data_IF_016412849017
#
_entry.id   IF_016412849017
#
_cell.length_a   1.000
_cell.length_b   1.000
_cell.length_c   1.000
_cell.angle_alpha   90.00
_cell.angle_beta   90.00
_cell.angle_gamma   90.00
#
_symmetry.space_group_name_H-M   'P 1'
#
loop_
_entity.id
_entity.type
_entity.pdbx_description
1 polymer ?
#
# COMPACT_ATOMS: atom_id res chain seq x y z
N UNK A 1 -3.72 4.64 -5.99
CA UNK A 1 -3.35 3.16 -7.06
C UNK A 1 -2.36 3.52 -8.28
N UNK A 2 -1.40 2.79 -8.42
CA UNK A 2 -0.49 2.67 -9.62
C UNK A 2 -1.20 2.61 -11.00
N UNK A 3 -2.46 1.98 -10.87
CA UNK A 3 -3.18 1.52 -12.42
C UNK A 3 -4.40 1.48 -11.91
N UNK A 4 -5.41 1.94 -12.71
CA UNK A 4 -6.56 1.62 -13.00
C UNK A 4 -7.30 0.65 -11.98
N UNK A 5 -9.05 0.85 -11.96
CA UNK A 5 -9.86 -0.17 -11.34
C UNK A 5 -9.99 -1.52 -12.45
N UNK A 6 -10.10 -0.95 -13.54
CA UNK A 6 -10.57 -1.75 -14.42
C UNK A 6 -9.20 -2.72 -14.64
N UNK A 7 -8.48 -2.40 -14.52
CA UNK A 7 -6.92 -3.29 -15.11
C UNK A 7 -7.32 -4.97 -14.33
N UNK A 8 -7.89 -4.81 -12.96
CA UNK A 8 -7.97 -5.76 -11.99
C UNK A 8 -8.29 -7.29 -12.92
N UNK A 9 -9.26 -6.87 -13.61
CA UNK A 9 -9.79 -8.11 -15.24
C UNK A 9 -9.05 -8.37 -16.10
N UNK A 10 -7.51 -7.51 -15.79
CA UNK A 10 -6.78 -8.50 -16.53
C UNK A 10 -5.49 -8.58 -15.90
N UNK A 11 -5.44 -8.38 -14.70
CA UNK A 11 -4.46 -9.07 -13.63
C UNK A 11 -4.35 -10.54 -14.07
N UNK A 12 -3.31 -11.10 -13.91
CA UNK A 12 -3.11 -12.87 -14.17
C UNK A 12 -3.04 -13.17 -12.23
N UNK A 13 -2.70 -12.31 -11.66
CA UNK A 13 -2.75 -12.97 -9.90
C UNK A 13 -2.82 -11.53 -9.47
N UNK A 14 -3.58 -11.65 -8.29
CA UNK A 14 -3.91 -10.56 -7.01
C UNK A 14 -3.33 -10.58 -5.61
N UNK A 15 -2.46 -9.94 -5.48
CA UNK A 15 -1.84 -10.04 -4.20
C UNK A 15 -2.53 -9.24 -3.39
N UNK A 16 -3.84 -9.45 -1.84
CA UNK A 16 -4.71 -8.46 -1.32
C UNK A 16 -3.92 -9.02 -0.20
N UNK A 17 -3.75 -7.94 0.72
CA UNK A 17 -2.63 -7.99 1.73
C UNK A 17 -3.92 -6.81 2.86
N UNK A 18 -3.76 -7.33 3.96
CA UNK A 18 -5.10 -6.42 4.99
C UNK A 18 -5.51 -5.15 4.40
N UNK A 19 -6.51 -6.72 3.69
CA UNK A 19 -7.94 -5.70 3.11
C UNK A 19 -8.93 -6.64 2.39
N UNK A 20 -10.01 -6.10 3.56
CA UNK A 20 -11.37 -6.91 2.98
C UNK A 20 -12.53 -6.17 2.12
N UNK A 21 -12.02 -5.89 1.01
CA UNK A 21 -12.23 -5.64 0.23
C UNK A 21 -13.81 -5.37 -0.29
N UNK A 22 -14.35 -7.03 -0.28
CA UNK A 22 -15.73 -7.13 -0.32
C UNK A 22 -16.35 -6.74 0.11
N UNK A 23 -16.33 -6.00 1.94
CA UNK A 23 -17.16 -5.35 2.50
C UNK A 23 -16.44 -3.71 2.18
N UNK A 24 -15.34 -3.28 2.40
CA UNK A 24 -14.93 -1.80 2.70
C UNK A 24 -15.39 -0.93 1.26
N UNK A 25 -15.04 -2.20 -0.01
CA UNK A 25 -14.86 -1.61 -1.23
C UNK A 25 -15.44 -2.68 -2.24
N UNK A 26 -16.92 -2.66 -2.19
CA UNK A 26 -17.77 -3.42 -2.78
C UNK A 26 -17.54 -3.34 -4.63
N UNK A 27 -17.14 -2.63 -5.33
CA UNK A 27 -17.06 -2.47 -6.65
C UNK A 27 -16.11 -2.61 -6.62
N UNK A 28 -14.29 -3.05 -5.97
CA UNK A 28 -13.00 -3.01 -5.97
C UNK A 28 -13.40 -4.74 -5.84
N UNK A 29 -13.78 -5.22 -4.96
CA UNK A 29 -14.18 -6.54 -4.02
C UNK A 29 -14.93 -7.26 -5.38
N UNK A 30 -16.14 -7.40 -6.10
CA UNK A 30 -16.81 -7.42 -7.18
C UNK A 30 -15.53 -7.98 -8.21
N UNK A 31 -15.07 -6.93 -8.74
CA UNK A 31 -14.21 -6.88 -10.21
C UNK A 31 -13.00 -8.05 -9.52
N UNK A 32 -12.39 -8.10 -8.07
CA UNK A 32 -11.79 -9.16 -7.84
C UNK A 32 -11.88 -10.22 -8.09
N UNK A 33 -13.60 -10.61 -7.66
CA UNK A 33 -14.15 -11.78 -7.62
C UNK A 33 -14.43 -12.27 -8.87
N UNK A 34 -14.68 -11.62 -9.83
CA UNK A 34 -14.93 -11.15 -11.51
C UNK A 34 -13.46 -12.09 -11.89
N UNK A 35 -12.32 -11.33 -11.84
CA UNK A 35 -11.17 -11.98 -12.02
C UNK A 35 -11.15 -13.38 -11.29
N UNK A 36 -10.78 -13.49 -10.59
CA UNK A 36 -10.71 -15.27 -9.95
C UNK A 36 -11.82 -15.69 -10.73
N UNK A 37 -13.16 -15.62 -11.34
CA UNK A 37 -13.57 -16.35 -11.88
C UNK A 37 -13.55 -16.69 -13.37
N UNK A 38 -12.96 -15.82 -13.71
CA UNK A 38 -11.97 -16.40 -15.04
C UNK A 38 -10.82 -16.55 -15.20
N UNK A 39 -10.25 -17.32 -13.69
CA UNK A 39 -8.90 -17.76 -13.67
C UNK A 39 -7.83 -16.96 -12.77
N UNK A 40 -7.80 -15.77 -12.81
CA UNK A 40 -6.73 -14.99 -12.23
C UNK A 40 -6.48 -15.73 -10.57
N UNK A 41 -4.95 -16.04 -10.73
CA UNK A 41 -4.49 -16.39 -9.18
C UNK A 41 -5.23 -15.50 -8.16
N UNK A 42 -5.50 -15.75 -6.54
CA UNK A 42 -5.20 -14.89 -5.43
C UNK A 42 -4.66 -15.86 -4.39
N UNK A 43 -3.85 -14.36 -4.20
CA UNK A 43 -2.92 -14.61 -2.86
C UNK A 43 -3.83 -13.34 -1.77
N UNK A 44 -4.32 -14.07 -0.84
CA UNK A 44 -4.59 -13.24 0.70
C UNK A 44 -4.23 -12.99 1.82
N UNK A 45 -3.63 -11.92 2.07
CA UNK A 45 -2.67 -11.72 3.68
C UNK A 45 -3.51 -11.44 4.19
N UNK A 46 -4.23 -11.92 5.37
CA UNK A 46 -5.07 -11.55 5.90
C UNK A 46 -4.91 -12.25 7.66
N UNK A 47 -5.25 -11.82 8.92
CA UNK A 47 -5.34 -12.55 9.62
C UNK A 47 -6.81 -13.41 9.97
N UNK A 48 -7.61 -12.51 9.55
CA UNK A 48 -9.46 -12.63 9.26
C UNK A 48 -9.62 -13.68 7.63
N UNK A 49 -10.56 -14.78 7.76
CA UNK A 49 -11.07 -15.19 7.16
C UNK A 49 -12.10 -14.47 6.42
N UNK A 50 -11.45 -13.58 5.56
CA UNK A 50 -12.31 -12.54 4.94
C UNK A 50 -13.26 -13.82 3.27
N UNK A 51 -13.95 -12.65 2.22
CA UNK A 51 -15.04 -13.60 1.70
C UNK A 51 -13.25 -14.32 0.33
N UNK A 52 -12.52 -12.79 0.21
CA UNK A 52 -11.50 -13.17 -0.78
C UNK A 52 -10.61 -14.17 0.05
N UNK A 53 -10.70 -14.74 1.24
CA UNK A 53 -9.89 -15.53 1.73
C UNK A 53 -10.29 -16.87 1.26
N UNK A 54 -11.31 -16.73 1.65
CA UNK A 54 -12.17 -17.95 1.27
C UNK A 54 -11.87 -18.42 -0.20
N UNK A 55 -12.08 -17.80 -1.21
CA UNK A 55 -11.72 -18.01 -2.91
C UNK A 55 -9.98 -17.82 -3.28
N UNK A 56 -9.17 -18.08 -1.82
CA UNK A 56 -7.83 -17.54 -2.43
C UNK A 56 -7.26 -18.93 -2.79
N UNK A 57 -6.54 -19.34 -3.01
CA UNK A 57 -5.27 -20.16 -4.29
C UNK A 57 -4.86 -20.22 -2.96
N UNK A 58 -3.58 -19.35 -2.01
CA UNK A 58 -3.11 -19.47 -1.09
C UNK A 58 -3.44 -17.98 -0.03
N UNK A 59 -4.01 -18.83 1.41
CA UNK A 59 -4.29 -17.36 2.48
C UNK A 59 -2.74 -17.87 3.46
N UNK A 60 -2.33 -17.05 3.97
CA UNK A 60 -1.33 -16.07 4.34
C UNK A 60 -2.01 -15.96 5.64
N UNK A 61 -2.46 -16.07 6.88
CA UNK A 61 -3.09 -16.30 7.75
C UNK A 61 -2.07 -15.82 9.06
N UNK A 62 -1.48 -14.56 9.08
CA UNK A 62 -0.18 -14.28 9.76
C UNK A 62 -0.94 -13.40 11.08
N UNK A 63 0.35 -13.79 12.08
CA UNK A 63 -0.51 -12.49 13.12
C UNK A 63 -0.01 -11.05 12.85
N UNK A 64 -1.19 -10.86 13.77
CA UNK A 64 -1.03 -8.90 13.38
C UNK A 64 0.25 -8.06 13.80
N UNK A 65 0.78 -8.05 12.91
CA UNK A 65 2.03 -6.78 12.78
C UNK A 65 3.45 -7.55 12.54
N UNK A 66 3.36 -8.55 11.69
CA UNK A 66 4.59 -9.12 11.52
C UNK A 66 4.33 -8.99 9.80
N UNK A 67 3.78 -8.23 9.16
CA UNK A 67 3.88 -8.11 7.66
C UNK A 67 4.97 -7.83 7.37
N UNK A 68 5.95 -7.05 7.68
CA UNK A 68 7.49 -6.63 7.06
C UNK A 68 8.08 -8.18 7.31
N UNK A 69 8.09 -8.89 8.40
CA UNK A 69 8.84 -10.40 8.24
C UNK A 69 8.15 -10.99 7.19
N UNK A 70 7.00 -11.08 6.90
CA UNK A 70 6.32 -11.87 6.01
C UNK A 70 6.58 -11.56 4.66
N UNK A 71 6.84 -10.37 4.21
CA UNK A 71 6.99 -9.54 3.12
C UNK A 71 8.48 -9.56 2.62
N UNK A 72 9.93 -9.55 4.02
CA UNK A 72 10.97 -9.63 3.76
C UNK A 72 11.37 -10.67 3.28
N UNK A 73 10.70 -12.08 4.26
CA UNK A 73 10.89 -13.59 3.64
C UNK A 73 10.51 -14.08 2.21
N UNK A 74 9.56 -13.26 1.95
CA UNK A 74 9.07 -13.54 0.23
C UNK A 74 10.31 -12.91 -0.44
N UNK A 75 10.43 -11.63 -0.26
CA UNK A 75 11.67 -11.14 -1.09
C UNK A 75 12.83 -12.06 -0.82
N UNK A 76 13.36 -12.69 0.79
CA UNK A 76 14.46 -13.14 0.18
C UNK A 76 13.94 -14.61 -0.47
N UNK A 77 13.43 -15.01 -0.58
CA UNK A 77 12.90 -16.80 -0.96
C UNK A 77 13.26 -15.77 -2.85
N UNK A 78 12.46 -14.49 -3.16
CA UNK A 78 12.64 -14.70 -4.78
C UNK A 78 14.06 -14.27 -5.33
N UNK A 79 14.97 -13.78 -4.33
CA UNK A 79 16.52 -13.46 -4.33
C UNK A 79 17.31 -14.89 -4.58
N UNK A 80 16.73 -15.91 -3.61
CA UNK A 80 17.54 -17.34 -3.60
C UNK A 80 17.21 -18.11 -4.83
N UNK A 81 16.18 -17.81 -5.48
CA UNK A 81 15.53 -18.41 -6.58
C UNK A 81 15.75 -17.76 -7.59
N UNK A 82 16.68 -16.46 -7.82
CA UNK A 82 17.19 -15.29 -8.85
C UNK A 82 15.78 -15.64 -9.69
N UNK A 83 14.37 -14.93 -9.12
CA UNK A 83 13.49 -14.58 -9.74
C UNK A 83 13.05 -13.21 -9.64
N UNK A 84 14.01 -12.29 -9.35
CA UNK A 84 14.42 -10.69 -9.40
C UNK A 84 14.56 -10.14 -10.74
N UNK A 85 13.76 -8.90 -11.10
CA UNK A 85 13.74 -8.71 -12.96
C UNK A 85 15.09 -7.77 -12.59
N UNK A 86 15.84 -8.24 -13.03
CA UNK A 86 17.07 -7.75 -13.26
C UNK A 86 17.15 -6.48 -13.83
N UNK A 87 16.13 -6.43 -15.30
CA UNK A 87 16.61 -5.43 -16.02
C UNK A 87 15.57 -4.40 -15.83
N UNK A 88 14.65 -4.56 -14.65
CA UNK A 88 13.74 -3.77 -14.03
C UNK A 88 14.65 -2.79 -13.34
N UNK A 89 15.50 -3.91 -12.07
CA UNK A 89 15.91 -3.21 -11.25
C UNK A 89 17.10 -2.21 -11.63
N UNK A 90 18.42 -3.03 -12.72
CA UNK A 90 19.25 -1.64 -12.62
C UNK A 90 18.48 -0.77 -13.90
N UNK A 91 17.57 -0.62 -14.40
CA UNK A 91 16.90 0.87 -15.00
C UNK A 91 16.25 1.53 -13.75
N UNK A 92 15.51 1.36 -12.84
CA UNK A 92 14.48 1.65 -12.33
C UNK A 92 14.87 1.81 -11.08
N UNK A 93 15.44 0.66 -10.08
CA UNK A 93 15.33 0.46 -8.53
C UNK A 93 17.02 1.36 -8.24
N UNK A 94 16.91 2.43 -7.31
CA UNK A 94 17.83 2.65 -6.57
C UNK A 94 18.33 1.68 -5.16
N UNK A 95 19.82 1.38 -4.89
CA UNK A 95 20.48 0.68 -3.86
C UNK A 95 19.37 -0.53 -3.58
N UNK A 96 19.59 -1.51 -4.27
CA UNK A 96 19.08 -2.58 -4.48
C UNK A 96 19.67 -3.59 -3.33
N UNK A 97 21.51 -2.97 -3.16
CA UNK A 97 21.98 -3.72 -2.98
C UNK A 97 22.03 -3.59 -1.28
N UNK A 98 21.58 -2.64 -0.64
CA UNK A 98 20.71 -2.28 0.54
C UNK A 98 19.77 -2.76 1.14
N UNK A 99 18.49 -3.45 0.14
CA UNK A 99 17.70 -3.99 0.17
C UNK A 99 17.70 -5.58 0.47
N UNK A 100 18.80 -6.09 -0.61
CA UNK A 100 19.33 -7.61 -0.75
C UNK A 100 20.11 -7.83 0.19
N UNK A 101 20.71 -7.38 1.07
CA UNK A 101 21.72 -7.06 2.61
C UNK A 101 20.39 -6.98 3.87
N UNK A 102 19.12 -6.75 3.98
CA UNK A 102 18.47 -6.68 4.76
C UNK A 102 17.87 -7.61 4.73
N UNK A 103 17.25 -7.88 2.76
CA UNK A 103 16.11 -8.95 3.26
C UNK A 103 16.71 -10.79 3.41
N UNK A 104 18.06 -10.78 2.84
CA UNK A 104 18.98 -12.04 3.75
C UNK A 104 19.17 -12.43 4.74
N UNK A 105 19.00 -11.39 5.92
CA UNK A 105 18.24 -11.72 7.23
C UNK A 105 17.17 -12.71 8.10
N UNK A 106 16.45 -12.87 6.98
CA UNK A 106 15.03 -13.34 7.28
C UNK A 106 14.69 -14.14 6.68
N UNK A 107 15.25 -15.10 7.92
CA UNK A 107 14.95 -17.00 7.38
C UNK A 107 13.60 -17.58 7.75
N UNK A 108 13.35 -18.32 6.91
CA UNK A 108 11.72 -18.84 6.58
C UNK A 108 11.49 -19.29 8.11
N UNK A 109 12.14 -20.49 8.17
CA UNK A 109 11.70 -20.92 10.03
C UNK A 109 11.80 -19.64 11.18
N UNK A 110 12.66 -18.95 11.05
CA UNK A 110 12.42 -17.66 11.97
C UNK A 110 10.78 -16.81 11.45
N UNK A 111 10.62 -17.13 9.70
CA UNK A 111 9.79 -16.19 9.66
C UNK A 111 8.13 -16.90 9.89
N UNK A 112 7.92 -18.36 10.37
CA UNK A 112 7.20 -19.17 10.20
C UNK A 112 6.68 -18.84 11.86
N UNK A 113 7.90 -18.80 12.82
CA UNK A 113 7.70 -18.61 14.00
C UNK A 113 7.19 -17.51 14.54
N UNK A 114 7.47 -16.04 13.93
CA UNK A 114 6.69 -14.83 14.13
C UNK A 114 5.66 -14.47 13.65
N UNK A 115 5.45 -15.06 12.14
CA UNK A 115 4.20 -14.87 11.34
C UNK A 115 2.86 -15.61 12.03
N UNK A 116 3.42 -16.79 12.07
CA UNK A 116 2.37 -18.45 11.96
C UNK A 116 2.02 -18.52 11.26
N UNK A 117 2.57 -18.29 10.16
CA UNK A 117 2.65 -18.74 8.59
C UNK A 117 3.59 -20.20 8.30
N UNK A 118 2.95 -20.94 8.06
CA UNK A 118 3.89 -22.22 7.33
C UNK A 118 4.27 -21.70 6.66
N UNK A 119 5.99 -21.85 6.57
CA UNK A 119 7.42 -21.92 5.67
C UNK A 119 6.97 -21.88 4.43
N UNK A 120 6.43 -23.25 3.90
CA UNK A 120 6.14 -23.60 2.53
C UNK A 120 5.14 -22.91 1.89
N UNK A 121 4.37 -22.29 2.68
CA UNK A 121 2.88 -21.77 2.16
C UNK A 121 3.85 -20.05 1.84
N UNK A 122 4.34 -19.91 2.85
CA UNK A 122 5.55 -18.19 2.25
C UNK A 122 6.03 -18.67 1.32
N UNK A 123 6.90 -19.77 0.90
CA UNK A 123 7.83 -20.03 -0.10
C UNK A 123 6.45 -19.99 -1.65
N UNK A 124 5.61 -20.97 -1.35
CA UNK A 124 4.76 -20.93 -2.44
C UNK A 124 4.18 -19.51 -2.88
N UNK A 125 3.98 -19.08 -2.12
CA UNK A 125 3.26 -17.67 -2.31
C UNK A 125 4.45 -16.18 -2.93
N UNK A 126 5.67 -16.87 -2.55
CA UNK A 126 6.75 -15.61 -3.13
C UNK A 126 7.10 -16.37 -4.49
N UNK A 127 7.04 -17.83 -4.90
CA UNK A 127 7.12 -18.01 -6.10
C UNK A 127 5.88 -18.00 -6.67
N UNK A 128 4.73 -17.56 -6.52
CA UNK A 128 3.87 -17.88 -7.31
C UNK A 128 3.64 -16.01 -7.69
N UNK A 129 3.71 -15.69 -7.03
CA UNK A 129 3.87 -13.85 -6.93
C UNK A 129 5.25 -13.35 -8.35
N UNK A 130 6.61 -13.98 -7.61
CA UNK A 130 7.50 -13.89 -8.64
C UNK A 130 7.67 -14.30 -10.35
N UNK A 131 6.90 -15.37 -10.26
CA UNK A 131 6.60 -16.05 -11.51
C UNK A 131 5.63 -15.33 -12.57
N UNK A 132 4.63 -14.65 -12.13
CA UNK A 132 3.28 -14.13 -12.73
C UNK A 132 4.04 -12.84 -13.67
N UNK A 133 3.27 -12.77 -14.94
CA UNK A 133 3.73 -11.41 -15.33
C UNK A 133 2.92 -10.58 -15.15
N UNK A 134 1.84 -10.37 -14.81
CA UNK A 134 0.78 -9.76 -14.16
C UNK A 134 0.29 -9.56 -13.15
N UNK A 135 0.86 -9.22 -12.21
CA UNK A 135 0.48 -9.23 -10.49
C UNK A 135 0.37 -7.62 -10.06
N UNK A 136 -0.69 -7.75 -9.31
CA UNK A 136 -1.23 -6.58 -9.07
C UNK A 136 -1.23 -6.68 -7.27
N UNK A 137 -0.63 -5.99 -6.75
CA UNK A 137 -0.83 -5.63 -4.82
C UNK A 137 -1.76 -4.81 -4.36
N UNK A 138 -2.25 -5.38 -4.15
CA UNK A 138 -4.01 -4.46 -2.91
C UNK A 138 -3.61 -4.91 -1.37
N UNK A 139 -3.81 -3.44 -0.78
CA UNK A 139 -3.97 -3.18 0.25
C UNK A 139 -4.57 -2.11 0.90
N UNK A 140 -5.29 -2.22 1.73
CA UNK A 140 -5.57 -0.99 3.01
C UNK A 140 -5.56 -0.59 4.52
N UNK A 141 -6.16 -0.62 5.26
CA UNK A 141 -5.42 -0.41 6.35
C UNK A 141 -5.44 -1.18 6.97
N UNK A 142 -5.06 -2.44 6.49
CA UNK A 142 -4.94 -3.36 8.08
C UNK A 142 -3.09 -3.70 7.41
N UNK A 143 -2.21 -2.60 6.34
CA UNK A 143 -0.88 -2.40 6.25
C UNK A 143 -0.32 -1.19 6.74
N UNK A 144 -1.66 -0.03 6.59
CA UNK A 144 -1.19 1.43 6.66
C UNK A 144 -1.15 1.46 8.45
N UNK A 145 -2.60 1.38 9.34
CA UNK A 145 -3.09 1.53 10.59
C UNK A 145 -1.84 0.53 11.43
N UNK A 146 -0.53 0.50 11.53
CA UNK A 146 0.26 -0.29 12.39
C UNK A 146 1.29 1.22 12.60
N UNK A 147 2.23 0.36 13.96
CA UNK A 147 3.03 1.51 14.59
C UNK A 147 4.09 1.64 13.45
N UNK A 148 4.38 0.35 12.58
CA UNK A 148 5.48 0.73 11.77
C UNK A 148 4.18 0.82 10.38
N UNK A 149 3.57 1.17 9.91
CA UNK A 149 2.65 1.06 8.33
C UNK A 149 3.71 1.65 7.54
N UNK A 150 4.19 2.54 7.88
CA UNK A 150 5.29 3.09 6.79
C UNK A 150 6.18 2.22 6.30
N UNK A 151 6.89 1.10 7.15
CA UNK A 151 7.68 0.19 6.57
C UNK A 151 6.98 -0.78 5.91
N UNK A 152 5.38 -0.96 6.62
CA UNK A 152 4.53 -2.09 5.69
C UNK A 152 4.84 -1.86 4.05
N UNK A 153 4.04 -0.04 3.98
CA UNK A 153 4.04 0.26 2.44
C UNK A 153 5.42 0.10 1.45
N UNK A 154 6.16 0.25 2.44
CA UNK A 154 7.94 0.39 1.81
C UNK A 154 8.26 -0.86 1.92
N UNK A 155 8.05 -2.06 2.11
CA UNK A 155 8.19 -3.36 2.17
C UNK A 155 7.32 -3.74 0.28
N UNK A 156 5.80 -3.72 0.69
CA UNK A 156 5.07 -3.82 -0.61
C UNK A 156 5.76 -3.16 -1.69
N UNK A 157 5.97 -2.02 -1.48
CA UNK A 157 6.92 -1.12 -2.76
C UNK A 157 8.04 -1.93 -3.23
N UNK A 158 8.59 -2.44 -2.56
CA UNK A 158 10.12 -3.12 -2.68
C UNK A 158 9.95 -4.34 -3.08
N UNK A 159 8.39 -5.03 -2.70
CA UNK A 159 8.56 -6.72 -3.24
C UNK A 159 7.86 -6.25 -4.88
N UNK A 160 7.34 -5.51 -5.13
CA UNK A 160 6.44 -4.62 -6.48
C UNK A 160 8.00 -4.64 -7.34
N UNK A 161 8.38 -3.60 -7.12
CA UNK A 161 9.90 -3.34 -7.85
C UNK A 161 11.05 -4.74 -8.09
N UNK A 162 10.95 -5.32 -6.83
CA UNK A 162 12.45 -6.48 -7.07
C UNK A 162 11.69 -7.33 -8.58
N UNK A 163 9.81 -7.23 -8.67
CA UNK A 163 9.62 -8.05 -9.22
C UNK A 163 9.33 -7.81 -10.78
N UNK A 164 9.28 -6.46 -10.66
CA UNK A 164 9.35 -5.55 -12.12
C UNK A 164 7.82 -5.58 -12.26
N UNK A 165 6.75 -5.34 -11.07
CA UNK A 165 5.03 -5.36 -11.56
C UNK A 165 4.74 -3.78 -11.63
N UNK A 166 5.43 -2.97 -10.95
CA UNK A 166 5.33 -1.65 -11.69
C UNK A 166 5.38 -0.89 -12.77
N UNK A 167 4.67 -0.07 -13.22
CA UNK A 167 4.42 0.54 -14.43
C UNK A 167 3.81 -0.33 -15.25
N UNK A 168 3.48 -1.46 -15.17
CA UNK A 168 3.20 -2.47 -16.61
C UNK A 168 1.86 -2.78 -16.11
N UNK A 169 0.64 -2.94 -16.94
CA UNK A 169 -0.71 -3.11 -17.24
C UNK A 169 -1.23 -4.49 -16.53
N UNK A 170 -2.04 -3.97 -15.92
CA UNK A 170 -2.61 -5.13 -14.65
C UNK A 170 -1.76 -5.46 -13.85
N UNK A 171 -0.61 -4.84 -13.46
CA UNK A 171 0.13 -5.15 -12.03
C UNK A 171 0.26 -3.58 -11.21
N UNK A 172 1.11 -3.31 -10.38
CA UNK A 172 0.74 -2.46 -10.02
C UNK A 172 0.78 -2.66 -8.42
N UNK A 173 0.86 -1.42 -8.04
CA UNK A 173 1.06 -1.54 -5.71
C UNK A 173 -0.60 -0.48 -5.92
N UNK A 174 -1.23 -0.99 -5.09
CA UNK A 174 -2.60 -0.49 -5.66
C UNK A 174 -3.03 -0.24 -4.06
N UNK A 175 -3.17 1.47 -3.44
CA UNK A 175 -3.65 1.31 -2.18
C UNK A 175 -5.30 1.52 -2.42
N UNK A 176 -5.95 0.97 -2.16
CA UNK A 176 -7.54 1.06 -1.83
C UNK A 176 -8.14 1.89 -0.77
N UNK A 177 -7.98 3.16 -0.79
CA UNK A 177 -8.43 4.28 0.18
C UNK A 177 -10.01 3.93 1.30
N UNK A 178 -9.89 4.65 2.23
CA UNK A 178 -11.42 4.63 2.68
C UNK A 178 -12.03 5.03 2.35
N UNK A 179 -11.75 6.53 2.47
CA UNK A 179 -13.00 7.52 2.44
C UNK A 179 -13.31 7.37 0.48
N UNK A 180 -14.59 8.03 0.64
CA UNK A 180 -14.86 9.00 -0.68
C UNK A 180 -14.37 9.74 -1.87
N UNK A 181 -13.42 9.48 -2.56
CA UNK A 181 -12.16 10.31 -3.20
C UNK A 181 -11.78 11.02 -2.53
N UNK A 182 -10.76 10.00 -1.37
CA UNK A 182 -9.67 11.45 -0.40
C UNK A 182 -8.71 11.42 -1.34
N UNK A 183 -8.42 10.39 -2.29
CA UNK A 183 -7.05 10.97 -3.43
C UNK A 183 -7.61 12.31 -3.94
N UNK A 184 -8.62 12.14 -4.21
CA UNK A 184 -8.91 13.91 -5.31
C UNK A 184 -8.88 14.97 -4.02
N UNK A 185 -9.31 14.50 -2.95
CA UNK A 185 -9.06 15.42 -2.03
C UNK A 185 -7.96 16.18 -1.43
N UNK A 186 -6.92 14.67 -1.26
CA UNK A 186 -5.49 15.35 -1.44
C UNK A 186 -4.71 16.05 -2.87
N UNK A 187 -5.49 15.80 -3.72
CA UNK A 187 -4.83 16.64 -5.02
C UNK A 187 -5.25 18.27 -4.81
N UNK A 188 -6.30 18.42 -4.52
CA UNK A 188 -6.59 19.56 -4.40
C UNK A 188 -6.06 19.94 -2.49
N UNK A 189 -5.36 19.64 -2.03
CA UNK A 189 -4.97 20.34 -0.78
C UNK A 189 -5.14 20.31 -0.04
N UNK A 190 -5.93 18.96 0.20
CA UNK A 190 -6.76 18.83 1.83
C UNK A 190 -5.36 18.43 2.67
N UNK A 191 -4.36 18.53 3.04
CA UNK A 191 -3.54 18.50 3.49
C UNK A 191 -2.41 18.84 4.39
N UNK A 192 -2.19 19.18 5.79
CA UNK A 192 -1.56 20.04 6.33
C UNK A 192 -0.45 21.12 5.61
N UNK A 193 0.27 20.22 4.71
CA UNK A 193 1.55 20.35 4.10
C UNK A 193 1.53 20.93 2.65
N UNK A 194 0.25 20.73 1.95
CA UNK A 194 0.52 21.26 0.42
C UNK A 194 -0.65 22.04 0.09
N UNK A 195 -0.79 22.63 -0.91
CA UNK A 195 -1.35 23.63 -1.69
C UNK A 195 -2.12 22.91 -2.91
N UNK A 196 -3.20 22.49 -3.77
CA UNK A 196 -3.08 22.18 -4.70
C UNK A 196 -2.33 21.61 -5.30
N UNK A 197 -2.32 20.25 -5.89
CA UNK A 197 -0.88 19.63 -7.07
C UNK A 197 -0.18 19.43 -6.33
N UNK A 198 -0.07 19.23 -4.99
CA UNK A 198 0.70 18.95 -3.76
C UNK A 198 1.96 19.93 -4.10
N UNK A 199 1.54 21.17 -4.16
CA UNK A 199 2.78 22.19 -3.82
C UNK A 199 2.62 22.74 -2.61
N UNK A 200 4.54 22.92 -2.23
CA UNK A 200 4.76 22.56 -0.97
C UNK A 200 4.10 24.21 -0.22
N UNK A 201 3.29 24.50 1.02
CA UNK A 201 3.10 25.63 1.66
C UNK A 201 4.48 25.90 2.46
N UNK A 202 5.64 25.66 2.44
CA UNK A 202 6.67 26.19 2.54
C UNK A 202 7.43 26.91 1.35
N UNK A 203 7.32 26.60 0.14
CA UNK A 203 7.61 27.32 -0.94
C UNK A 203 6.58 28.87 -1.08
N UNK A 204 8.02 29.53 -0.86
CA UNK A 204 7.33 31.05 -1.08
C UNK A 204 6.60 31.69 -2.91
N UNK A 205 7.16 30.92 -3.91
CA UNK A 205 6.96 30.72 -5.33
C UNK A 205 5.49 30.10 -5.40
N UNK A 206 5.02 28.86 -4.28
CA UNK A 206 3.88 28.36 -4.65
C UNK A 206 2.70 29.41 -3.78
N UNK A 207 3.56 29.60 -2.91
CA UNK A 207 2.41 30.44 -2.05
C UNK A 207 1.67 31.82 -2.62
N UNK A 208 2.96 32.96 -3.06
CA UNK A 208 2.72 33.82 -3.82
C UNK A 208 1.61 33.51 -5.36
N UNK A 209 1.71 32.18 -5.77
CA UNK A 209 0.73 31.81 -6.68
C UNK A 209 -1.10 31.85 -6.45
N UNK A 210 -0.80 30.86 -5.10
CA UNK A 210 -1.83 30.90 -4.82
C UNK A 210 -2.48 32.15 -4.24
N UNK A 211 -1.75 32.93 -3.73
CA UNK A 211 -2.41 33.97 -2.79
C UNK A 211 -3.01 34.95 -4.28
N UNK A 212 -2.52 35.14 -5.30
CA UNK A 212 -2.74 35.62 -6.66
C UNK A 212 -3.99 35.19 -7.09
N UNK A 213 -4.17 33.83 -6.85
CA UNK A 213 -5.49 33.00 -7.54
C UNK A 213 -6.63 33.69 -6.70
N UNK A 214 -6.20 32.82 -5.24
CA UNK A 214 -7.66 33.31 -4.39
C UNK A 214 -8.10 34.57 -3.71
N UNK A 215 -6.84 35.23 -4.26
CA UNK A 215 -6.85 36.41 -3.64
C UNK A 215 -7.02 36.87 -1.90
N UNK A 216 -5.65 36.43 -1.58
CA UNK A 216 -6.35 36.17 -0.16
C UNK A 216 -4.45 35.83 0.96
N UNK A 217 -4.41 36.67 1.30
CA UNK A 217 -2.90 36.28 1.96
C UNK A 217 -3.61 34.64 2.96
N UNK A 218 -1.91 34.04 2.26
CA UNK A 218 -2.21 32.49 2.97
C UNK A 218 -1.24 32.43 4.24
N UNK A 219 -1.06 31.44 4.89
CA UNK A 219 -0.18 31.08 6.28
C UNK A 219 1.47 30.48 5.57
N UNK A 220 2.37 31.00 5.78
CA UNK A 220 3.30 30.32 5.74
C UNK A 220 3.95 29.18 6.55
N UNK A 221 3.44 28.88 7.39
CA UNK A 221 3.37 27.82 8.20
C UNK A 221 2.65 26.74 7.60
N UNK A 222 3.28 25.02 8.37
CA UNK A 222 2.30 24.53 7.90
C UNK A 222 1.15 23.72 8.76
N UNK A 223 0.18 23.48 8.16
CA UNK A 223 -0.91 22.78 9.11
C UNK A 223 -0.90 22.41 10.27
N UNK A 224 -1.73 21.72 11.32
CA UNK A 224 -1.52 20.45 12.15
C UNK A 224 -2.22 19.01 11.59
N UNK A 225 -1.19 18.30 11.72
CA UNK A 225 -2.09 17.15 11.75
C UNK A 225 -2.70 16.64 12.88
N UNK A 226 -4.01 15.75 12.96
CA UNK A 226 -5.09 15.52 13.38
C UNK A 226 -4.71 15.21 14.96
N UNK A 227 -3.54 14.49 15.39
CA UNK A 227 -3.56 14.69 16.77
C UNK A 227 -3.47 15.98 17.36
N UNK A 228 -2.66 16.39 16.61
CA UNK A 228 -2.14 18.10 16.97
C UNK A 228 -3.51 19.22 16.76
N UNK A 229 -4.03 18.76 15.61
CA UNK A 229 -5.31 19.67 15.84
C UNK A 229 -6.09 19.87 17.13
N UNK A 230 -6.24 18.94 17.53
CA UNK A 230 -7.00 18.73 19.39
C UNK A 230 -5.98 19.07 20.01
N UNK A 231 -5.14 18.39 19.80
CA UNK A 231 -4.35 18.71 21.23
C UNK A 231 -4.20 20.89 21.13
N UNK A 232 -4.15 21.46 19.85
CA UNK A 232 -4.48 23.07 20.02
C UNK A 232 -5.48 23.18 20.22
N UNK A 233 -6.79 22.97 20.02
CA UNK A 233 -8.18 23.10 20.17
C UNK A 233 -7.79 23.46 22.09
N UNK A 234 -7.86 22.24 22.65
CA UNK A 234 -7.70 22.34 23.94
C UNK A 234 -6.89 23.38 24.73
N UNK A 235 -6.07 23.97 24.08
CA UNK A 235 -5.12 25.31 24.29
C UNK A 235 -5.58 26.29 23.68
N UNK A 236 -6.89 26.48 23.03
CA UNK A 236 -7.79 27.26 22.54
C UNK A 236 -6.64 28.23 20.80
N UNK A 237 -5.68 27.42 20.54
CA UNK A 237 -5.53 28.24 19.57
C UNK A 237 -6.19 27.27 18.03
N UNK A 238 -7.00 26.44 17.99
CA UNK A 238 -8.12 25.89 17.25
C UNK A 238 -9.00 26.30 17.47
N UNK A 239 -10.12 27.13 17.49
CA UNK A 239 -11.26 27.80 17.92
C UNK A 239 -12.61 27.29 17.01
N UNK A 240 -12.49 26.84 16.02
CA UNK A 240 -13.11 26.12 15.06
C UNK A 240 -12.92 24.62 14.22
N UNK A 241 -12.98 23.90 14.42
CA UNK A 241 -13.29 22.45 13.03
C UNK A 241 -14.30 21.95 12.49
N UNK A 242 -14.58 22.19 11.25
CA UNK A 242 -15.24 21.54 10.52
C UNK A 242 -15.32 19.66 10.04
N UNK A 243 -15.77 19.10 10.87
CA UNK A 243 -15.72 17.59 10.93
C UNK A 243 -16.73 17.08 9.53
N UNK A 244 -15.69 16.10 8.68
CA UNK A 244 -17.03 15.45 7.83
C UNK A 244 -16.57 14.18 7.50
N UNK A 245 -17.38 13.05 7.90
CA UNK A 245 -17.67 11.51 7.51
C UNK A 245 -17.04 11.03 8.28
N UNK A 246 -16.68 11.81 9.56
CA UNK A 246 -16.57 10.64 10.52
C UNK A 246 -17.63 10.20 11.79
N UNK A 247 -17.80 9.04 11.22
CA UNK A 247 -19.10 7.93 12.31
C UNK A 247 -17.59 7.44 13.26
N UNK A 248 -17.42 7.88 14.46
CA UNK A 248 -17.28 7.15 15.90
C UNK A 248 -18.67 6.16 16.01
#
# INVERSE_FOLDING_TARGET
>A
MTNSIEEILGAELLFVIGSNATEAHPIIGNKMKQAVKKGTKLIVVDPRRTDLAEEADIWLRLNPGTDVFLLNAMMKVIIEEGLEAKDYIESRVENFEGLKKTVMKYDLDEAEKVTGVDKELIRQAALLYAKTKKAGIFYTLGITEHTHGTENVMSLANLGMLTGHVGIESGGINPIRGQNNVQGACDLGALPNTYPAYAKVTDPKAREFFESVWKTPLSPNLGYQIPEMFNQAVKGNVKAMYICLLYT
#
